data_IF_452318733938
#
_entry.id   IF_452318733938
#
_cell.length_a   1.000
_cell.length_b   1.000
_cell.length_c   1.000
_cell.angle_alpha   90.00
_cell.angle_beta   90.00
_cell.angle_gamma   90.00
#
_symmetry.space_group_name_H-M   'P 1'
#
loop_
_entity.id
_entity.type
_entity.pdbx_description
1 polymer ?
#
# COMPACT_ATOMS: atom_id res chain seq x y z
N UNK A 1 0.01 -10.00 -50.94
CA UNK A 1 -0.62 -9.41 -49.08
C UNK A 1 -0.01 -10.01 -48.26
N UNK A 2 0.75 -8.53 -47.50
CA UNK A 2 1.42 -8.87 -46.53
C UNK A 2 0.80 -9.09 -45.27
N UNK A 3 0.45 -10.01 -44.51
CA UNK A 3 -0.08 -10.47 -43.19
C UNK A 3 0.49 -9.34 -42.33
N UNK A 4 -0.32 -8.03 -42.11
CA UNK A 4 0.11 -6.99 -41.12
C UNK A 4 0.19 -8.00 -39.73
N UNK A 5 1.60 -8.45 -39.22
CA UNK A 5 1.63 -9.05 -37.67
C UNK A 5 1.49 -8.07 -36.87
N UNK A 6 0.14 -8.30 -36.83
CA UNK A 6 -0.79 -7.25 -35.55
C UNK A 6 -0.14 -7.87 -34.29
N UNK A 7 0.61 -7.34 -33.29
CA UNK A 7 0.69 -7.31 -32.02
C UNK A 7 -0.42 -7.14 -31.10
N UNK A 8 -0.47 -7.44 -30.11
CA UNK A 8 -1.83 -7.75 -29.35
C UNK A 8 -0.97 -7.25 -27.86
N UNK A 9 -1.88 -5.85 -27.01
CA UNK A 9 -1.13 -5.37 -26.21
C UNK A 9 -2.29 -6.03 -25.01
N UNK A 10 -1.60 -6.82 -24.26
CA UNK A 10 -2.22 -7.38 -22.79
C UNK A 10 -2.00 -6.33 -21.55
N UNK A 11 -2.92 -6.17 -20.65
CA UNK A 11 -2.38 -5.06 -19.62
C UNK A 11 -3.20 -6.41 -18.44
N UNK A 12 -2.15 -6.70 -17.70
CA UNK A 12 -2.60 -7.48 -17.03
C UNK A 12 -2.59 -6.83 -15.09
N UNK A 13 -3.13 -7.03 -14.06
CA UNK A 13 -3.26 -6.82 -12.92
C UNK A 13 -3.73 -7.50 -11.77
N UNK A 14 -3.57 -6.97 -10.87
CA UNK A 14 -3.13 -8.21 -9.51
C UNK A 14 -4.13 -9.05 -9.67
N UNK A 15 -5.31 -9.20 -10.26
CA UNK A 15 -6.65 -10.46 -10.52
C UNK A 15 -5.98 -11.25 -10.78
N UNK A 16 -4.93 -11.13 -11.54
CA UNK A 16 -4.28 -12.52 -12.47
C UNK A 16 -3.60 -13.12 -11.46
N UNK A 17 -2.46 -12.45 -10.42
CA UNK A 17 -2.10 -13.48 -9.56
C UNK A 17 -2.92 -13.71 -8.46
N UNK A 18 -3.94 -13.96 -8.25
CA UNK A 18 -5.25 -14.09 -7.85
C UNK A 18 -5.83 -15.06 -8.66
N UNK A 19 -6.59 -15.10 -9.54
CA UNK A 19 -6.53 -16.13 -10.58
C UNK A 19 -5.22 -17.29 -10.47
N UNK A 20 -4.12 -16.95 -10.26
CA UNK A 20 -3.11 -17.98 -10.40
C UNK A 20 -3.14 -18.63 -8.87
N UNK A 21 -4.13 -18.34 -8.18
CA UNK A 21 -3.97 -18.66 -6.86
C UNK A 21 -2.87 -18.03 -5.84
N UNK A 22 -2.28 -17.08 -6.24
CA UNK A 22 -1.31 -16.52 -5.32
C UNK A 22 -1.72 -15.64 -4.07
N UNK A 23 -1.24 -15.72 -3.40
CA UNK A 23 -1.67 -14.88 -1.86
C UNK A 23 -1.62 -13.39 -2.31
N UNK A 24 -2.04 -12.80 -2.93
CA UNK A 24 -1.49 -11.09 -3.34
C UNK A 24 -2.69 -10.46 -3.10
N UNK A 25 -3.38 -10.91 -2.12
CA UNK A 25 -4.52 -9.67 -1.44
C UNK A 25 -4.22 -8.72 -0.63
N UNK A 26 -4.66 -8.18 -0.31
CA UNK A 26 -4.80 -7.34 0.66
C UNK A 26 -4.67 -7.60 2.25
N UNK A 27 -5.48 -8.34 2.41
CA UNK A 27 -5.72 -9.22 3.31
C UNK A 27 -4.52 -10.17 3.67
N UNK A 28 -4.03 -10.59 2.53
CA UNK A 28 -2.70 -11.61 2.38
C UNK A 28 -1.46 -10.95 3.47
N UNK A 29 -2.01 -9.40 2.57
CA UNK A 29 -0.93 -8.79 3.32
C UNK A 29 -1.08 -8.20 4.46
N UNK A 30 -2.13 -7.60 5.17
CA UNK A 30 -2.84 -7.93 6.70
C UNK A 30 -2.13 -8.82 7.66
N UNK A 31 -2.87 -9.84 7.07
CA UNK A 31 -2.29 -11.33 7.74
C UNK A 31 -0.67 -11.31 8.08
N UNK A 32 -0.16 -11.18 6.84
CA UNK A 32 1.53 -10.97 6.84
C UNK A 32 2.16 -10.34 7.88
N UNK A 33 1.76 -9.24 8.09
CA UNK A 33 2.23 -8.03 9.08
C UNK A 33 1.64 -8.33 10.28
N UNK A 34 0.56 -9.33 10.53
CA UNK A 34 0.25 -9.76 12.11
C UNK A 34 1.31 -10.56 12.62
N UNK A 35 1.39 -11.93 11.25
CA UNK A 35 2.39 -12.31 11.49
C UNK A 35 4.39 -12.22 11.71
N UNK A 36 4.29 -11.06 11.50
CA UNK A 36 5.69 -10.26 11.38
C UNK A 36 5.74 -9.55 12.33
N UNK A 37 4.29 -9.45 13.11
CA UNK A 37 4.65 -8.39 14.45
C UNK A 37 4.29 -6.83 14.04
N UNK A 38 4.12 -6.34 12.91
CA UNK A 38 4.15 -5.30 12.79
C UNK A 38 2.66 -4.75 12.79
N UNK A 39 2.83 -4.83 14.57
CA UNK A 39 1.45 -4.02 15.32
C UNK A 39 1.05 -2.64 15.36
N UNK A 40 1.95 -2.02 15.37
CA UNK A 40 2.44 -0.72 15.33
C UNK A 40 2.05 0.10 14.27
N UNK A 41 2.51 -0.09 12.91
CA UNK A 41 2.08 0.02 11.36
C UNK A 41 0.65 -0.55 11.76
N UNK A 42 -0.03 -1.65 12.03
CA UNK A 42 -1.44 -1.97 11.82
C UNK A 42 -1.94 -0.88 12.80
N UNK A 43 -1.77 -0.63 13.90
CA UNK A 43 -2.86 0.33 14.81
C UNK A 43 -3.01 1.84 14.52
N UNK A 44 -1.69 2.70 13.18
CA UNK A 44 -1.43 3.66 12.77
C UNK A 44 -2.42 3.30 11.53
N UNK A 45 -2.66 2.44 11.01
CA UNK A 45 -3.62 2.68 9.96
C UNK A 45 -4.86 2.58 10.38
N UNK A 46 -5.14 1.42 11.35
CA UNK A 46 -6.44 1.66 11.83
C UNK A 46 -6.71 3.61 12.06
N UNK A 47 -5.61 3.59 12.76
CA UNK A 47 -6.29 5.36 13.46
C UNK A 47 -6.31 6.53 12.06
N UNK A 48 -5.47 6.41 11.37
CA UNK A 48 -5.41 7.37 10.11
C UNK A 48 -6.49 6.83 8.74
N UNK A 49 -7.04 5.62 8.90
CA UNK A 49 -7.85 5.59 7.52
C UNK A 49 -9.24 4.74 8.91
N UNK A 50 -9.13 5.40 10.00
CA UNK A 50 -10.48 5.04 10.60
C UNK A 50 -11.78 5.21 10.39
N UNK A 51 -12.61 4.51 10.38
CA UNK A 51 -14.25 4.48 10.40
C UNK A 51 -14.18 3.18 8.98
N UNK A 52 -13.61 2.49 8.27
CA UNK A 52 -14.01 1.50 7.35
C UNK A 52 -13.56 -0.16 8.06
N UNK A 53 -14.16 -0.61 8.19
CA UNK A 53 -14.33 -2.10 8.73
C UNK A 53 -13.57 -2.88 7.41
N UNK A 54 -13.54 -1.94 6.21
CA UNK A 54 -12.61 -2.75 4.80
C UNK A 54 -11.20 -2.25 4.24
N UNK A 55 -10.64 -1.19 5.21
CA UNK A 55 -9.54 -0.65 5.05
C UNK A 55 -8.30 -1.55 4.28
N UNK A 56 -8.30 -3.00 4.26
CA UNK A 56 -7.70 -4.20 4.35
C UNK A 56 -7.93 -4.65 2.68
N UNK A 57 -9.08 -4.45 2.69
CA UNK A 57 -9.80 -5.01 0.91
C UNK A 57 -10.01 -4.33 0.21
N UNK A 58 -9.45 -2.89 0.34
CA UNK A 58 -8.87 -1.63 -0.76
C UNK A 58 -8.16 -0.66 -0.63
N UNK A 59 -7.11 -0.93 -0.27
CA UNK A 59 -6.07 -0.37 0.71
C UNK A 59 -6.01 0.71 -0.95
N UNK A 60 -5.58 0.62 -1.67
CA UNK A 60 -5.34 1.72 -2.77
C UNK A 60 -6.46 2.81 -2.55
N UNK A 61 -7.68 2.50 -2.74
CA UNK A 61 -8.99 3.66 -2.15
C UNK A 61 -8.93 4.53 -1.18
N UNK A 62 -8.51 3.19 -0.10
CA UNK A 62 -8.42 3.81 1.53
C UNK A 62 -6.91 4.61 1.32
N UNK A 63 -5.86 4.64 1.11
CA UNK A 63 -5.02 5.51 0.84
C UNK A 63 -5.46 6.73 -0.21
N UNK A 64 -6.09 7.26 -0.44
CA UNK A 64 -6.42 8.03 -1.19
C UNK A 64 -7.74 9.02 -0.83
N UNK A 65 -8.14 8.15 0.69
CA UNK A 65 -9.34 8.81 1.41
C UNK A 65 -8.85 8.74 2.78
N UNK A 66 -7.95 9.19 3.38
CA UNK A 66 -7.37 9.34 4.71
C UNK A 66 -8.37 10.44 5.60
N UNK A 67 -8.33 10.20 6.86
CA UNK A 67 -8.89 11.05 7.83
C UNK A 67 -8.07 11.77 8.64
N UNK A 68 -8.29 13.39 7.78
CA UNK A 68 -7.72 14.84 8.18
C UNK A 68 -7.48 14.73 9.40
N UNK A 69 -8.36 14.90 10.06
CA UNK A 69 -9.15 15.20 11.53
C UNK A 69 -8.60 14.27 12.18
N UNK A 70 -8.38 12.92 12.29
CA UNK A 70 -7.68 11.73 13.11
C UNK A 70 -6.11 11.75 13.10
N UNK A 71 -5.77 12.35 11.42
CA UNK A 71 -3.87 12.38 11.21
C UNK A 71 -4.05 13.78 11.97
N UNK A 72 -3.83 14.95 12.12
CA UNK A 72 -4.17 16.51 13.02
C UNK A 72 -4.16 16.03 14.69
N UNK A 73 -5.42 14.81 15.00
CA UNK A 73 -5.06 14.65 16.63
C UNK A 73 -4.12 13.96 16.57
N UNK A 74 -3.67 13.04 15.93
CA UNK A 74 -2.53 12.73 16.23
C UNK A 74 -1.00 12.99 16.29
N UNK A 75 -0.76 13.59 15.46
CA UNK A 75 -0.11 14.43 15.10
C UNK A 75 0.37 15.48 15.80
N UNK A 76 -1.16 15.94 16.85
CA UNK A 76 -0.97 17.05 17.74
C UNK A 76 0.05 17.12 18.71
N UNK A 77 1.24 18.04 19.36
CA UNK A 77 1.92 18.09 20.07
C UNK A 77 1.81 17.91 21.48
N UNK A 78 2.07 17.19 22.67
CA UNK A 78 1.63 16.85 23.58
C UNK A 78 2.01 17.95 24.30
N UNK A 79 2.88 19.04 23.74
CA UNK A 79 3.44 20.24 24.68
C UNK A 79 2.22 21.30 24.61
N UNK A 80 2.03 22.12 25.53
CA UNK A 80 0.77 22.91 25.26
C UNK A 80 1.24 24.03 24.64
N UNK A 81 0.36 24.93 24.03
CA UNK A 81 1.13 25.95 22.88
C UNK A 81 1.60 27.08 23.94
N UNK A 82 2.84 27.43 23.90
CA UNK A 82 3.81 28.34 24.49
C UNK A 82 2.86 29.86 23.57
N UNK A 83 2.69 30.17 23.83
CA UNK A 83 2.13 31.66 23.75
C UNK A 83 3.16 33.04 23.85
N UNK A 84 3.95 32.62 24.65
CA UNK A 84 5.24 33.79 24.80
C UNK A 84 6.16 33.35 23.56
N UNK A 85 5.83 32.00 22.97
CA UNK A 85 6.86 31.79 21.46
C UNK A 85 5.93 31.20 20.48
N UNK A 86 4.83 32.01 20.19
CA UNK A 86 4.04 31.32 18.57
C UNK A 86 4.30 31.14 18.03
N UNK A 87 5.36 31.85 17.38
CA UNK A 87 5.60 31.31 15.65
C UNK A 87 6.58 29.80 16.07
N UNK A 88 7.38 29.94 17.35
CA UNK A 88 7.96 28.40 17.37
C UNK A 88 6.71 27.37 17.33
N UNK A 89 5.58 27.66 18.93
CA UNK A 89 4.39 26.06 18.52
C UNK A 89 3.63 26.30 17.31
N UNK A 90 3.71 27.35 16.43
CA UNK A 90 2.71 27.32 15.11
C UNK A 90 3.67 26.66 13.90
N UNK A 91 4.95 26.93 13.99
CA UNK A 91 6.02 25.47 13.33
C UNK A 91 6.30 24.55 13.73
N UNK A 92 6.14 23.97 14.97
CA UNK A 92 6.13 22.82 15.17
C UNK A 92 5.07 21.74 14.77
N UNK A 93 3.62 22.56 14.98
CA UNK A 93 2.35 21.80 14.27
C UNK A 93 2.18 22.13 12.87
N UNK A 94 2.85 22.64 12.01
CA UNK A 94 3.07 23.19 10.93
C UNK A 94 4.04 21.77 10.45
N UNK A 95 4.74 21.66 11.14
CA UNK A 95 6.09 20.57 10.57
C UNK A 95 5.32 19.26 10.82
N UNK A 96 4.90 18.74 12.12
CA UNK A 96 4.30 17.79 12.64
C UNK A 96 3.72 16.43 11.97
N UNK A 97 3.33 16.62 10.80
CA UNK A 97 2.32 15.69 9.88
C UNK A 97 4.12 15.15 9.42
N UNK A 98 4.96 15.99 8.47
CA UNK A 98 6.32 15.27 8.09
C UNK A 98 7.34 14.59 9.05
N UNK A 99 6.83 14.87 10.44
CA UNK A 99 7.75 13.89 11.17
C UNK A 99 7.04 12.67 11.93
N UNK A 100 6.07 12.99 11.93
CA UNK A 100 4.74 12.07 12.40
C UNK A 100 4.55 10.62 11.09
N UNK A 101 4.10 11.56 9.97
CA UNK A 101 3.46 10.29 9.26
C UNK A 101 4.27 9.94 8.18
N UNK A 102 5.45 10.84 7.61
CA UNK A 102 6.41 9.88 6.86
C UNK A 102 7.32 8.77 7.10
N UNK A 103 7.72 8.44 8.80
CA UNK A 103 8.25 7.74 9.02
C UNK A 103 7.43 6.58 8.94
N UNK A 104 6.05 6.26 9.18
CA UNK A 104 4.85 5.69 9.10
C UNK A 104 4.98 5.36 7.88
N UNK A 105 5.18 5.55 6.90
CA UNK A 105 4.57 5.67 5.06
C UNK A 105 6.28 4.78 4.90
N UNK A 106 6.85 5.18 4.87
CA UNK A 106 8.18 4.40 4.80
C UNK A 106 8.50 3.14 5.36
N UNK A 107 8.16 3.12 6.76
CA UNK A 107 7.91 1.75 7.52
C UNK A 107 6.83 0.89 6.41
N UNK A 108 5.60 1.36 5.82
CA UNK A 108 4.53 1.13 5.55
C UNK A 108 4.90 0.66 4.04
N UNK A 109 5.88 1.29 3.19
CA UNK A 109 6.78 1.23 1.64
C UNK A 109 7.53 -0.39 1.94
N UNK A 110 8.18 -0.37 2.50
CA UNK A 110 9.30 -1.14 3.02
C UNK A 110 8.67 -2.63 3.88
N UNK A 111 7.65 -2.49 4.47
CA UNK A 111 6.86 -3.92 4.96
C UNK A 111 6.27 -4.32 3.74
N UNK A 112 5.74 -3.26 2.94
CA UNK A 112 4.61 -4.12 1.41
C UNK A 112 6.16 -4.49 0.93
N UNK A 113 7.38 -3.92 0.23
CA UNK A 113 7.90 -4.50 -0.38
C UNK A 113 8.53 -5.96 0.14
N UNK A 114 8.80 -6.13 1.65
CA UNK A 114 8.66 -7.12 1.58
C UNK A 114 8.30 -8.18 1.65
N UNK A 115 7.35 -7.77 2.07
CA UNK A 115 5.74 -9.10 1.94
C UNK A 115 5.77 -9.61 0.10
N UNK A 116 6.13 -8.40 -0.60
CA UNK A 116 6.21 -8.75 -1.84
C UNK A 116 7.16 -9.61 -2.11
N UNK A 117 8.56 -9.32 -2.06
CA UNK A 117 9.75 -10.39 -2.11
C UNK A 117 9.47 -11.58 -1.38
N UNK A 118 8.83 -11.52 -0.45
CA UNK A 118 8.30 -12.96 0.28
C UNK A 118 7.24 -13.85 -0.54
N UNK A 119 6.45 -13.51 -1.33
CA UNK A 119 5.69 -14.35 -2.22
C UNK A 119 6.06 -15.69 -2.73
N UNK A 120 5.89 -15.88 -2.67
CA UNK A 120 5.95 -17.67 -3.17
C UNK A 120 5.56 -18.05 -4.94
N UNK A 121 6.42 -18.01 -5.71
CA UNK A 121 5.39 -17.68 -6.80
C UNK A 121 5.62 -19.08 -7.58
N UNK A 122 6.65 -20.10 -6.88
CA UNK A 122 6.77 -21.14 -7.21
C UNK A 122 5.79 -22.08 -8.18
N UNK A 123 4.56 -22.23 -6.57
CA UNK A 123 3.36 -22.85 -6.70
C UNK A 123 2.42 -22.27 -7.59
N UNK A 124 2.22 -21.22 -8.27
CA UNK A 124 1.86 -20.24 -8.86
C UNK A 124 0.78 -21.36 -10.25
N UNK A 125 -0.26 -21.53 -9.91
CA UNK A 125 -1.72 -22.06 -10.87
C UNK A 125 -1.54 -21.44 -12.55
N UNK A 126 -0.61 -22.27 -13.25
CA UNK A 126 -0.61 -21.60 -14.75
C UNK A 126 -2.05 -21.67 -15.38
N UNK A 127 -2.52 -19.93 -15.36
CA UNK A 127 -4.15 -20.51 -16.27
C UNK A 127 -3.90 -19.94 -17.27
N UNK A 128 -2.88 -19.41 -18.29
CA UNK A 128 -2.94 -18.45 -19.61
C UNK A 128 -1.88 -18.98 -19.48
N UNK A 129 -1.71 -19.15 -21.27
CA UNK A 129 -0.30 -19.47 -22.14
C UNK A 129 -0.13 -18.32 -23.23
N UNK A 130 0.38 -16.92 -22.34
CA UNK A 130 0.37 -16.07 -23.88
C UNK A 130 1.47 -16.12 -25.08
N UNK A 131 1.32 -15.57 -26.25
CA UNK A 131 2.27 -15.55 -27.24
C UNK A 131 3.55 -14.82 -27.11
N UNK A 132 4.65 -15.28 -27.23
CA UNK A 132 5.45 -14.40 -27.61
C UNK A 132 6.10 -13.50 -28.18
N UNK A 133 5.42 -12.92 -29.34
CA UNK A 133 5.59 -11.65 -29.99
C UNK A 133 4.80 -10.93 -29.35
N UNK A 134 3.92 -10.53 -28.88
CA UNK A 134 2.66 -9.84 -27.73
C UNK A 134 3.43 -8.93 -27.26
N UNK A 135 3.05 -7.86 -26.63
CA UNK A 135 3.30 -6.78 -25.68
C UNK A 135 2.62 -7.28 -24.55
N UNK A 136 3.32 -7.03 -23.35
CA UNK A 136 2.65 -7.54 -22.10
C UNK A 136 3.09 -5.93 -20.95
N UNK A 137 1.93 -5.24 -20.53
CA UNK A 137 2.24 -4.43 -19.47
C UNK A 137 1.79 -5.16 -18.23
N UNK A 138 2.51 -5.27 -17.19
CA UNK A 138 2.16 -5.36 -16.08
C UNK A 138 2.13 -4.47 -14.89
N UNK A 139 0.54 -4.88 -13.73
CA UNK A 139 0.57 -4.19 -12.68
C UNK A 139 0.30 -4.93 -11.57
N UNK A 140 0.88 -6.11 -11.56
CA UNK A 140 0.82 -7.20 -10.81
C UNK A 140 2.18 -6.84 -9.38
N UNK A 141 2.02 -7.29 -8.33
CA UNK A 141 3.29 -7.32 -7.54
C UNK A 141 4.12 -8.31 -7.56
N UNK A 142 3.60 -9.41 -8.91
CA UNK A 142 4.85 -10.45 -8.64
C UNK A 142 5.09 -10.61 -10.49
N UNK A 143 5.86 -11.17 -10.41
CA UNK A 143 6.49 -12.04 -11.99
C UNK A 143 5.80 -12.78 -12.34
N UNK A 144 4.91 -13.15 -12.54
CA UNK A 144 3.91 -14.24 -12.92
C UNK A 144 3.34 -14.14 -14.35
#
# INVERSE_FOLDING_TARGET
MEEQNRRTLYIIGNGFDLASEIATSYGDFYQWLTENKYYHLISLMDVFFSNRRDVWSDIEKTLGEYDEDSILEYCRPDEEFDYDHPTRSMASVEDAPDWIFRPVLDEFIEAFRTWVDSIDITSARKILTLPKEDIYLTFNYTET
#
